data_IF_910179421738
#
_entry.id   IF_910179421738
#
_cell.length_a   1.000
_cell.length_b   1.000
_cell.length_c   1.000
_cell.angle_alpha   90.00
_cell.angle_beta   90.00
_cell.angle_gamma   90.00
#
_symmetry.space_group_name_H-M   'P 1'
#
loop_
_entity.id
_entity.type
_entity.pdbx_description
1 polymer ?
#
# COMPACT_ATOMS: atom_id res chain seq x y z
N UNK A 1 2.16 -32.18 20.81
CA UNK A 1 1.20 -31.24 21.88
C UNK A 1 1.80 -29.97 22.36
N UNK A 2 2.94 -30.16 23.13
CA UNK A 2 3.89 -28.80 23.84
C UNK A 2 4.70 -27.83 22.12
N UNK A 3 5.11 -28.55 21.24
CA UNK A 3 5.48 -27.50 19.92
C UNK A 3 4.63 -26.79 19.09
N UNK A 4 3.30 -27.69 18.89
CA UNK A 4 2.48 -27.15 18.58
C UNK A 4 1.07 -26.24 18.71
N UNK A 5 1.41 -25.95 20.09
CA UNK A 5 0.85 -24.82 21.02
C UNK A 5 1.69 -23.50 21.12
N UNK A 6 3.38 -23.90 20.57
CA UNK A 6 4.28 -22.93 21.38
C UNK A 6 4.40 -22.49 19.21
N UNK A 7 4.33 -23.37 18.60
CA UNK A 7 4.51 -22.49 16.96
C UNK A 7 2.94 -21.64 16.86
N UNK A 8 1.82 -22.09 17.24
CA UNK A 8 0.73 -21.25 17.53
C UNK A 8 0.46 -19.82 18.28
N UNK A 9 1.82 -20.25 19.31
CA UNK A 9 1.86 -18.85 19.61
C UNK A 9 3.05 -17.84 18.99
N UNK A 10 4.03 -18.17 17.86
CA UNK A 10 4.21 -17.95 17.71
C UNK A 10 3.98 -17.01 16.30
N UNK A 11 3.26 -18.05 15.94
CA UNK A 11 2.50 -17.17 14.68
C UNK A 11 1.08 -16.10 14.78
N UNK A 12 0.64 -16.38 16.00
CA UNK A 12 -0.09 -15.02 16.92
C UNK A 12 0.65 -14.19 17.19
N UNK A 13 1.69 -14.30 17.47
CA UNK A 13 2.83 -13.08 18.01
C UNK A 13 2.86 -12.58 16.55
N UNK A 14 3.43 -13.00 15.61
CA UNK A 14 3.82 -12.49 14.32
C UNK A 14 2.69 -11.82 12.98
N UNK A 15 1.70 -12.74 13.66
CA UNK A 15 -0.18 -11.73 13.53
C UNK A 15 0.12 -10.42 14.09
N UNK A 16 -0.19 -10.37 15.25
CA UNK A 16 0.09 -9.36 15.61
C UNK A 16 1.44 -8.37 15.83
N UNK A 17 2.07 -8.47 15.68
CA UNK A 17 3.58 -7.56 15.24
C UNK A 17 2.70 -6.79 13.81
N UNK A 18 2.82 -8.07 12.83
CA UNK A 18 2.52 -7.53 11.49
C UNK A 18 1.46 -6.20 11.44
N UNK A 19 0.11 -6.89 12.12
CA UNK A 19 -0.97 -5.49 12.54
C UNK A 19 -0.57 -4.16 13.23
N UNK A 20 0.09 -4.63 14.00
CA UNK A 20 0.58 -3.45 14.70
C UNK A 20 1.32 -2.68 14.07
N UNK A 21 2.60 -2.79 13.40
CA UNK A 21 3.27 -2.35 12.18
C UNK A 21 2.49 -1.51 10.96
N UNK A 22 1.61 -2.24 10.41
CA UNK A 22 0.55 -1.65 9.94
C UNK A 22 -0.26 -0.75 10.49
N UNK A 23 -0.71 -0.59 11.76
CA UNK A 23 -1.54 -0.03 12.49
C UNK A 23 -0.46 1.35 12.47
N UNK A 24 0.86 0.94 13.22
CA UNK A 24 1.43 2.32 13.57
C UNK A 24 2.47 2.82 12.37
N UNK A 25 1.80 2.96 11.19
CA UNK A 25 2.56 2.93 9.67
C UNK A 25 1.36 4.06 9.76
N UNK A 26 0.08 3.95 9.65
CA UNK A 26 -1.24 4.40 9.26
C UNK A 26 -1.74 5.69 10.18
N UNK A 27 -0.40 5.73 11.37
CA UNK A 27 -0.77 6.56 12.66
C UNK A 27 -0.71 7.94 12.44
N UNK A 28 0.57 8.12 11.30
CA UNK A 28 0.59 9.37 11.50
C UNK A 28 0.20 10.31 10.02
N UNK A 29 -0.86 10.52 9.61
CA UNK A 29 -1.73 10.89 9.06
C UNK A 29 -2.61 11.80 9.47
N UNK A 30 -3.41 12.83 8.66
CA UNK A 30 -4.06 14.03 9.17
C UNK A 30 -5.08 12.89 9.66
N UNK A 31 -5.82 13.68 10.88
CA UNK A 31 -7.00 12.92 11.41
C UNK A 31 -8.18 13.18 11.34
N UNK A 32 -8.63 13.28 10.05
CA UNK A 32 -10.11 13.85 9.36
C UNK A 32 -10.86 12.34 9.18
N UNK A 33 -10.47 11.02 9.23
CA UNK A 33 -11.44 9.62 8.74
C UNK A 33 -11.62 8.80 10.07
N UNK A 34 -12.33 9.29 10.95
CA UNK A 34 -13.20 8.46 12.10
C UNK A 34 -13.83 7.18 10.54
N UNK A 35 -13.54 6.63 9.37
CA UNK A 35 -13.97 5.95 8.66
C UNK A 35 -13.51 4.48 8.23
N UNK A 36 -11.61 4.54 8.10
CA UNK A 36 -10.98 4.03 7.74
C UNK A 36 -10.88 3.21 8.81
N UNK A 37 -11.38 1.70 9.04
CA UNK A 37 -11.02 0.71 9.86
C UNK A 37 -10.09 -0.13 9.86
N UNK A 38 -9.39 -0.24 8.90
CA UNK A 38 -7.86 -1.30 8.93
C UNK A 38 -6.82 -0.53 8.23
N UNK A 39 -5.91 -0.61 8.65
CA UNK A 39 -3.95 0.14 8.57
C UNK A 39 -3.99 -0.08 6.71
N UNK A 40 -4.62 -1.34 6.32
CA UNK A 40 -4.78 -1.79 4.79
C UNK A 40 -5.86 -0.47 3.72
N UNK A 41 -6.75 -0.48 4.38
CA UNK A 41 -7.30 0.81 3.34
C UNK A 41 -6.68 1.93 3.77
N UNK A 42 -6.08 2.45 5.05
CA UNK A 42 -5.78 3.56 5.05
C UNK A 42 -4.05 3.45 4.18
N UNK A 43 -3.26 2.54 3.60
CA UNK A 43 -2.18 2.25 2.88
C UNK A 43 -2.74 2.44 1.66
N UNK A 44 -4.24 1.81 1.33
CA UNK A 44 -4.71 2.07 -0.54
C UNK A 44 -5.25 3.69 -0.78
N UNK A 45 -5.79 4.26 0.35
CA UNK A 45 -6.15 5.62 0.47
C UNK A 45 -4.48 6.84 -0.19
N UNK A 46 -3.46 6.53 0.83
CA UNK A 46 -2.37 7.10 0.66
C UNK A 46 -1.93 6.88 -0.79
N UNK A 47 -1.62 5.61 -0.94
CA UNK A 47 -1.27 5.43 -2.15
C UNK A 47 -1.97 6.01 -3.20
N UNK A 48 -3.62 5.72 -3.28
CA UNK A 48 -4.22 6.75 -4.19
C UNK A 48 -4.16 8.06 -4.51
N UNK A 49 -3.92 8.66 -3.11
CA UNK A 49 -3.76 9.86 -3.05
C UNK A 49 -2.12 10.60 -3.48
N UNK A 50 -0.97 9.74 -3.47
CA UNK A 50 0.03 9.73 -4.19
C UNK A 50 0.02 9.89 -5.64
N UNK A 51 -0.39 8.75 -5.80
CA UNK A 51 -0.85 8.43 -7.37
C UNK A 51 -1.69 9.69 -8.10
N UNK A 52 -2.46 10.45 -7.32
CA UNK A 52 -3.46 11.33 -8.04
C UNK A 52 -2.43 12.72 -8.18
N UNK A 53 -2.02 13.06 -6.35
CA UNK A 53 -1.01 13.96 -6.52
C UNK A 53 0.33 13.96 -7.64
N UNK A 54 0.69 12.93 -7.74
CA UNK A 54 1.67 13.23 -8.45
C UNK A 54 1.34 13.07 -10.51
N UNK A 55 0.04 12.58 -10.77
CA UNK A 55 -0.75 12.75 -12.21
C UNK A 55 -1.29 14.09 -12.08
N UNK A 56 -1.14 14.78 -11.09
CA UNK A 56 -1.83 16.55 -11.69
C UNK A 56 -0.20 17.14 -11.64
N UNK A 57 0.85 17.07 -10.75
CA UNK A 57 2.10 17.01 -10.92
C UNK A 57 2.75 17.27 -12.49
N UNK A 58 2.38 15.90 -12.74
CA UNK A 58 3.08 15.56 -14.28
C UNK A 58 2.02 16.67 -15.06
N UNK A 59 0.97 16.71 -15.03
CA UNK A 59 0.07 17.39 -16.09
C UNK A 59 0.24 18.77 -15.93
N UNK A 60 0.23 19.23 -15.05
CA UNK A 60 1.01 20.56 -14.75
C UNK A 60 2.54 20.89 -15.71
N UNK A 61 3.35 19.97 -15.50
CA UNK A 61 4.87 20.11 -15.62
C UNK A 61 4.61 20.21 -17.40
N UNK A 62 3.59 19.33 -17.71
CA UNK A 62 3.82 19.11 -19.32
C UNK A 62 2.68 20.60 -19.90
N UNK A 63 1.82 20.94 -19.05
CA UNK A 63 1.11 22.03 -19.81
C UNK A 63 2.09 23.08 -19.39
N UNK A 64 2.97 23.45 -18.67
CA UNK A 64 3.95 24.10 -18.40
C UNK A 64 5.34 24.38 -19.90
N UNK A 65 5.37 23.05 -20.02
CA UNK A 65 6.59 22.79 -21.21
C UNK A 65 6.44 23.28 -22.31
N UNK A 66 4.75 23.05 -22.69
CA UNK A 66 4.22 23.30 -23.57
C UNK A 66 4.20 24.83 -24.07
N UNK A 67 3.70 25.74 -22.97
CA UNK A 67 3.62 27.32 -22.59
C UNK A 67 5.10 27.70 -22.61
N UNK A 68 5.90 27.11 -22.38
CA UNK A 68 7.28 27.71 -22.65
C UNK A 68 7.56 27.41 -24.09
N UNK A 69 7.79 26.18 -24.86
CA UNK A 69 7.30 26.06 -25.84
C UNK A 69 6.66 27.38 -27.06
N UNK A 70 5.86 27.68 -26.72
CA UNK A 70 5.18 28.43 -27.65
C UNK A 70 5.56 30.40 -27.39
N UNK A 71 6.10 30.54 -25.97
CA UNK A 71 6.75 31.27 -25.65
C UNK A 71 8.05 31.86 -26.16
N UNK A 72 8.55 30.47 -26.26
CA UNK A 72 10.41 30.61 -26.39
C UNK A 72 9.92 31.12 -28.59
N UNK A 73 8.70 30.63 -29.11
CA UNK A 73 8.90 30.55 -30.09
C UNK A 73 8.26 32.18 -30.87
N UNK A 74 7.94 32.46 -29.77
CA UNK A 74 7.02 34.35 -30.04
C UNK A 74 7.99 35.26 -29.43
N UNK A 75 9.13 35.17 -28.59
CA UNK A 75 10.45 35.89 -28.46
C UNK A 75 11.02 35.79 -29.40
N UNK A 76 11.30 34.54 -30.50
CA UNK A 76 12.15 34.46 -31.45
C UNK A 76 12.00 34.92 -32.47
N UNK A 77 10.43 34.85 -32.39
CA UNK A 77 9.67 35.99 -33.88
C UNK A 77 10.20 37.30 -33.55
N UNK A 78 10.36 37.63 -32.24
CA UNK A 78 10.22 39.19 -31.88
C UNK A 78 11.63 39.70 -31.79
N UNK A 79 12.52 38.73 -31.59
CA UNK A 79 13.66 39.38 -31.29
C UNK A 79 14.54 39.70 -32.83
N UNK A 80 13.66 39.22 -34.02
CA UNK A 80 14.07 39.73 -35.57
C UNK A 80 13.64 40.41 -36.09
N UNK A 81 12.45 41.03 -35.22
CA UNK A 81 11.75 42.26 -35.85
C UNK A 81 11.97 43.41 -35.05
N UNK A 82 12.50 43.63 -33.60
CA UNK A 82 12.31 44.75 -33.00
C UNK A 82 14.09 45.52 -33.37
N UNK A 83 14.01 46.49 -33.24
CA UNK A 83 15.08 47.37 -33.39
C UNK A 83 15.78 47.67 -32.00
N UNK A 84 15.21 48.06 -30.98
CA UNK A 84 15.76 47.86 -29.80
C UNK A 84 16.44 47.14 -28.98
N UNK A 85 17.88 47.27 -28.97
CA UNK A 85 19.15 46.18 -28.33
C UNK A 85 18.98 45.98 -27.38
N UNK A 86 18.31 46.38 -26.34
CA UNK A 86 17.95 46.14 -24.96
C UNK A 86 16.44 45.03 -25.09
N UNK A 87 15.71 45.55 -25.47
CA UNK A 87 14.74 44.51 -26.17
C UNK A 87 15.12 43.32 -26.64
N UNK A 88 15.81 43.29 -27.98
CA UNK A 88 16.41 42.09 -27.77
C UNK A 88 17.51 41.54 -26.92
N UNK A 89 17.88 41.72 -26.27
CA UNK A 89 19.03 41.38 -25.38
C UNK A 89 18.14 41.03 -24.19
N UNK A 90 17.07 41.21 -23.98
CA UNK A 90 15.85 40.71 -22.54
C UNK A 90 15.18 39.70 -23.33
N UNK A 91 15.17 39.55 -24.72
CA UNK A 91 14.86 38.30 -25.22
C UNK A 91 15.23 36.81 -25.43
N UNK A 92 16.68 37.41 -25.92
CA UNK A 92 17.98 36.49 -26.23
C UNK A 92 18.17 35.77 -24.45
N UNK A 93 18.15 36.45 -23.48
CA UNK A 93 17.64 36.58 -22.28
C UNK A 93 16.59 35.18 -21.86
N UNK A 94 15.66 35.39 -22.12
CA UNK A 94 14.32 34.75 -22.03
C UNK A 94 14.49 33.73 -22.73
N UNK A 95 15.47 33.26 -23.40
CA UNK A 95 15.02 32.03 -24.08
C UNK A 95 16.04 30.77 -23.40
N UNK A 96 17.36 31.76 -22.65
CA UNK A 96 18.50 30.99 -22.06
C UNK A 96 17.54 30.44 -20.77
N UNK A 97 16.51 31.23 -20.29
CA UNK A 97 15.85 30.96 -19.11
C UNK A 97 14.60 29.57 -19.19
N UNK A 98 14.31 30.23 -20.49
CA UNK A 98 13.11 29.15 -20.90
C UNK A 98 13.75 27.53 -21.49
N UNK A 99 15.00 27.55 -21.78
CA UNK A 99 15.54 26.37 -22.25
C UNK A 99 16.02 25.71 -20.84
N UNK A 100 16.43 26.71 -19.67
CA UNK A 100 17.10 26.25 -18.16
C UNK A 100 15.63 25.27 -18.00
N UNK A 101 14.43 26.18 -17.84
CA UNK A 101 12.80 25.44 -17.48
C UNK A 101 12.51 24.55 -17.91
N UNK A 102 12.71 24.70 -19.54
CA UNK A 102 11.89 23.07 -19.83
C UNK A 102 12.78 22.06 -19.42
N UNK A 103 14.54 22.18 -19.24
CA UNK A 103 15.17 21.07 -19.47
C UNK A 103 14.94 20.07 -17.92
N UNK A 104 14.34 21.42 -16.96
CA UNK A 104 13.90 20.78 -15.49
C UNK A 104 12.62 20.32 -15.32
N UNK A 105 11.98 21.01 -16.04
CA UNK A 105 10.52 20.06 -16.42
C UNK A 105 10.88 18.24 -16.80
N UNK A 106 11.49 18.52 -18.05
CA UNK A 106 11.84 17.06 -18.40
C UNK A 106 12.14 16.24 -17.61
N UNK A 107 13.07 17.02 -16.33
CA UNK A 107 13.79 15.99 -15.10
C UNK A 107 12.39 15.44 -14.31
N UNK A 108 11.88 16.65 -14.58
CA UNK A 108 10.48 16.17 -13.29
C UNK A 108 9.69 14.77 -13.80
N UNK A 109 9.21 14.85 -15.34
CA UNK A 109 8.39 14.23 -16.13
C UNK A 109 9.23 13.17 -16.06
N UNK A 110 10.29 12.97 -16.30
CA UNK A 110 11.04 11.42 -16.43
C UNK A 110 10.89 10.81 -15.52
N UNK A 111 11.26 11.91 -13.71
CA UNK A 111 10.90 11.26 -12.02
C UNK A 111 9.97 10.72 -12.33
N UNK A 112 8.69 10.86 -12.73
CA UNK A 112 7.34 10.59 -12.47
C UNK A 112 7.07 8.98 -12.97
N UNK A 113 7.61 8.71 -13.77
CA UNK A 113 7.90 7.18 -14.37
C UNK A 113 8.29 6.30 -12.95
N UNK A 114 9.13 6.58 -12.32
CA UNK A 114 9.45 6.08 -11.10
C UNK A 114 8.12 6.11 -9.87
N UNK A 115 7.12 6.76 -10.18
CA UNK A 115 5.91 6.48 -9.36
C UNK A 115 4.73 5.43 -9.83
N UNK A 116 5.18 5.36 -11.05
CA UNK A 116 4.23 4.70 -11.57
C UNK A 116 4.72 3.02 -11.42
N UNK A 117 6.13 2.85 -11.29
CA UNK A 117 6.48 1.56 -10.90
C UNK A 117 6.48 1.65 -9.29
N UNK A 118 6.24 2.53 -8.44
CA UNK A 118 6.10 1.98 -7.29
C UNK A 118 5.05 2.03 -6.67
N UNK A 119 3.87 2.66 -7.54
CA UNK A 119 2.64 1.74 -7.13
C UNK A 119 2.02 1.10 -7.32
N UNK A 120 2.62 0.52 -8.66
CA UNK A 120 2.98 -0.83 -8.76
C UNK A 120 3.17 -2.27 -7.72
N UNK A 121 4.55 -1.63 -7.25
CA UNK A 121 5.03 -2.59 -6.37
C UNK A 121 4.34 -2.39 -4.81
N UNK A 122 3.63 -0.90 -4.70
CA UNK A 122 2.81 -0.69 -3.54
C UNK A 122 1.67 -1.63 -2.96
N UNK A 123 0.87 -1.89 -4.59
CA UNK A 123 -0.14 -2.52 -4.79
C UNK A 123 0.41 -4.03 -4.32
N UNK A 124 1.52 -4.64 -5.40
CA UNK A 124 1.67 -6.08 -4.90
C UNK A 124 1.91 -6.25 -3.48
N UNK A 125 2.16 -5.09 -2.72
CA UNK A 125 2.73 -5.48 -1.38
C UNK A 125 1.24 -5.54 -0.86
N UNK A 126 0.45 -4.73 -1.28
CA UNK A 126 -0.93 -4.68 -0.05
C UNK A 126 -1.69 -6.11 -0.75
N UNK A 127 -1.75 -6.61 -1.59
CA UNK A 127 -2.28 -8.14 -1.82
C UNK A 127 -1.24 -9.04 -1.40
N UNK A 128 0.05 -9.20 -1.20
CA UNK A 128 0.80 -9.96 -0.87
C UNK A 128 0.57 -10.36 0.92
N UNK A 129 0.39 -9.39 1.92
CA UNK A 129 0.22 -8.79 3.14
C UNK A 129 -1.53 -9.62 3.14
N UNK A 130 -2.02 -9.13 2.27
CA UNK A 130 -3.36 -9.72 2.48
C UNK A 130 -3.23 -11.47 2.35
N UNK A 131 -2.42 -11.24 1.66
CA UNK A 131 -2.59 -13.33 1.43
C UNK A 131 -1.96 -14.17 2.31
N UNK A 132 -0.96 -13.13 2.89
CA UNK A 132 -0.71 -13.54 4.52
C UNK A 132 -1.41 -13.88 5.69
N UNK A 133 -2.32 -12.51 5.35
CA UNK A 133 -2.98 -12.65 6.53
C UNK A 133 -4.19 -14.04 6.72
N UNK A 134 -4.84 -13.90 5.35
CA UNK A 134 -5.44 -15.20 5.05
C UNK A 134 -5.40 -16.15 4.95
N UNK A 135 -4.14 -16.53 4.98
CA UNK A 135 -3.46 -17.88 5.31
C UNK A 135 -3.19 -18.14 7.19
N UNK A 136 -2.95 -17.00 7.53
CA UNK A 136 -2.52 -17.23 8.94
C UNK A 136 -3.99 -17.37 9.55
N UNK A 137 -4.96 -16.96 9.31
CA UNK A 137 -6.08 -17.06 10.29
C UNK A 137 -6.83 -18.24 9.45
N UNK A 138 -6.27 -18.37 8.05
CA UNK A 138 -6.51 -20.02 7.85
C UNK A 138 -5.98 -21.33 8.39
N UNK A 139 -5.03 -20.97 8.98
CA UNK A 139 -4.19 -22.36 9.70
C UNK A 139 -4.61 -21.88 11.18
N UNK A 140 -4.88 -20.69 12.08
CA UNK A 140 -5.45 -20.32 12.90
C UNK A 140 -7.15 -21.40 13.65
N UNK A 141 -8.03 -21.38 12.09
CA UNK A 141 -9.19 -22.11 12.45
C UNK A 141 -9.23 -23.41 11.67
N UNK A 142 -8.29 -23.82 11.20
CA UNK A 142 -8.18 -25.43 10.54
C UNK A 142 -7.75 -26.28 11.42
N UNK A 143 -7.27 -26.21 12.35
CA UNK A 143 -6.44 -27.01 13.40
C UNK A 143 -7.55 -26.87 14.89
N UNK A 144 -8.62 -26.54 14.55
CA UNK A 144 -9.42 -26.33 15.06
C UNK A 144 -10.51 -27.37 15.41
N UNK A 145 -11.02 -27.70 14.06
CA UNK A 145 -11.65 -28.62 13.03
C UNK A 145 -10.97 -30.04 13.21
N UNK A 146 -10.14 -30.96 14.13
CA UNK A 146 -10.39 -32.49 14.06
C UNK A 146 -10.66 -32.85 15.33
N UNK A 147 -12.01 -33.23 14.90
CA UNK A 147 -12.84 -33.93 15.90
C UNK A 147 -12.72 -35.50 16.08
N UNK A 148 -11.52 -35.81 14.65
CA UNK A 148 -11.42 -37.16 15.15
C UNK A 148 -9.84 -37.87 15.65
N UNK A 149 -9.21 -36.94 16.67
CA UNK A 149 -8.24 -37.15 16.76
C UNK A 149 -8.53 -37.70 18.99
N UNK A 150 -10.37 -37.22 19.32
CA UNK A 150 -10.37 -38.11 20.37
C UNK A 150 -10.24 -39.54 20.56
N UNK A 151 -9.56 -39.88 20.92
CA UNK A 151 -9.26 -40.95 21.54
C UNK A 151 -10.71 -42.21 21.75
N UNK A 152 -11.14 -42.98 21.95
CA UNK A 152 -12.56 -43.88 21.76
C UNK A 152 -13.66 -43.67 22.98
N UNK A 153 -14.78 -42.31 22.36
CA UNK A 153 -15.06 -42.04 23.38
C UNK A 153 -16.12 -43.57 23.54
N UNK A 154 -16.26 -43.55 24.40
CA UNK A 154 -16.80 -44.68 25.36
C UNK A 154 -18.05 -43.70 25.70
N UNK A 155 -19.45 -44.32 24.94
CA UNK A 155 -20.64 -44.02 24.51
C UNK A 155 -21.22 -43.95 26.21
N UNK A 156 -21.78 -43.26 27.43
CA UNK A 156 -21.88 -43.10 27.72
C UNK A 156 -23.32 -44.28 28.88
N UNK A 157 -23.74 -44.85 27.49
CA UNK A 157 -24.11 -45.64 27.86
C UNK A 157 -24.11 -47.19 28.18
N UNK A 158 -22.66 -47.47 27.90
CA UNK A 158 -22.01 -48.79 28.67
C UNK A 158 -21.18 -48.41 30.15
N UNK A 159 -21.69 -47.08 30.79
CA UNK A 159 -21.35 -47.12 32.16
C UNK A 159 -22.49 -48.28 32.81
N UNK A 160 -22.01 -49.61 33.25
CA UNK A 160 -22.60 -50.04 33.63
C UNK A 160 -22.90 -49.48 35.39
N UNK A 161 -23.92 -49.85 36.01
CA UNK A 161 -23.65 -49.30 37.61
C UNK A 161 -23.11 -50.14 38.29
N UNK A 162 -22.92 -49.45 39.66
CA UNK A 162 -22.19 -50.24 40.71
C UNK A 162 -23.31 -51.29 40.86
N UNK A 163 -24.70 -51.30 41.10
CA UNK A 163 -26.13 -52.18 41.38
C UNK A 163 -25.94 -52.76 40.38
N UNK A 164 -25.90 -52.51 39.51
CA UNK A 164 -25.80 -54.21 38.29
C UNK A 164 -25.05 -55.08 38.28
N UNK A 165 -23.27 -54.85 38.42
CA UNK A 165 -22.23 -55.65 39.06
C UNK A 165 -22.88 -56.04 40.51
N UNK A 166 -23.70 -55.70 41.37
CA UNK A 166 -23.57 -56.73 42.57
C UNK A 166 -25.04 -57.89 42.39
N UNK A 167 -25.78 -56.95 41.31
CA UNK A 167 -27.00 -58.25 40.86
C UNK A 167 -26.35 -59.46 40.36
N UNK A 168 -25.10 -59.51 39.61
CA UNK A 168 -24.46 -60.56 39.13
C UNK A 168 -23.57 -61.52 39.82
N UNK A 169 -23.51 -61.30 41.13
CA UNK A 169 -22.81 -61.99 42.36
C UNK A 169 -23.52 -62.43 43.11
N UNK A 170 -24.94 -61.76 43.56
CA UNK A 170 -25.58 -62.40 44.62
C UNK A 170 -26.62 -63.29 44.39
#
# INVERSE_FOLDING_TARGET
>A
MKNIENFRRDVEAMVDELRTTMSELGSEGPSETSVVSNARDRLRYISALTEQAAGRTLTAAEALSEQIKVQQAMAAALAGKTRSAEIRAFLEQLQVEHQAASGQLAEIIQAQEFQDLVGQVVNKLLVMVQKMEDNLVHLLIDEDSDPHLAGPATRQQDQVSQDDIDDLFG
#
